data_IF_173260094823
#
_entry.id   IF_173260094823
#
_cell.length_a   1.000
_cell.length_b   1.000
_cell.length_c   1.000
_cell.angle_alpha   90.00
_cell.angle_beta   90.00
_cell.angle_gamma   90.00
#
_symmetry.space_group_name_H-M   'P 1'
#
loop_
_entity.id
_entity.type
_entity.pdbx_description
1 polymer ?
#
# COMPACT_ATOMS: atom_id res chain seq x y z
N UNK A 1 39.82 -0.03 9.46
CA UNK A 1 38.46 0.91 8.55
C UNK A 1 37.96 1.55 9.77
N UNK A 2 38.08 3.22 10.05
CA UNK A 2 37.88 3.57 11.27
C UNK A 2 36.46 3.88 11.23
N UNK A 3 35.86 3.92 12.24
CA UNK A 3 34.34 4.48 13.19
C UNK A 3 33.26 5.53 12.25
N UNK A 4 34.50 6.89 11.83
CA UNK A 4 34.03 7.93 11.09
C UNK A 4 34.25 7.41 9.92
N UNK A 5 35.16 6.51 8.91
CA UNK A 5 34.73 6.17 7.68
C UNK A 5 33.37 4.91 7.37
N UNK A 6 33.16 4.39 8.35
CA UNK A 6 32.05 3.42 8.27
C UNK A 6 30.91 4.23 8.52
N UNK A 7 30.95 5.20 9.15
CA UNK A 7 29.46 6.20 9.53
C UNK A 7 29.25 6.85 7.96
N UNK A 8 30.31 7.56 7.85
CA UNK A 8 30.29 7.99 6.23
C UNK A 8 30.06 7.23 5.01
N UNK A 9 30.38 6.34 4.91
CA UNK A 9 29.60 5.37 3.80
C UNK A 9 28.15 5.06 4.23
N UNK A 10 28.20 4.60 5.62
CA UNK A 10 26.55 4.85 5.73
C UNK A 10 25.18 5.63 5.47
N UNK A 11 26.14 7.28 5.66
CA UNK A 11 25.39 8.20 5.20
C UNK A 11 25.21 8.41 3.67
N UNK A 12 26.53 7.63 3.17
CA UNK A 12 26.63 8.39 1.56
C UNK A 12 25.29 6.93 0.77
N UNK A 13 25.43 5.41 1.56
CA UNK A 13 24.54 5.11 1.26
C UNK A 13 23.01 5.15 1.20
N UNK A 14 22.49 5.42 1.98
CA UNK A 14 21.65 6.48 2.81
C UNK A 14 20.93 7.34 1.78
N UNK A 15 21.90 7.94 1.89
CA UNK A 15 21.49 9.40 0.69
C UNK A 15 21.27 8.75 -1.06
N UNK A 16 22.16 7.88 -1.25
CA UNK A 16 21.53 7.05 -2.67
C UNK A 16 20.66 6.37 -2.64
N UNK A 17 20.20 5.70 -1.46
CA UNK A 17 18.92 4.95 -1.41
C UNK A 17 17.81 5.69 -1.52
N UNK A 18 17.36 6.66 -0.95
CA UNK A 18 16.44 7.98 -1.01
C UNK A 18 16.40 8.84 -2.18
N UNK A 19 18.01 8.91 -2.73
CA UNK A 19 18.26 9.53 -4.07
C UNK A 19 17.06 8.63 -5.31
N UNK A 20 17.13 7.17 -5.08
CA UNK A 20 16.50 6.64 -6.18
C UNK A 20 15.26 6.21 -5.58
N UNK A 21 14.32 6.15 -4.73
CA UNK A 21 13.41 6.41 -4.26
C UNK A 21 12.34 7.84 -4.56
N UNK A 22 13.18 9.20 -4.76
CA UNK A 22 12.42 10.50 -5.06
C UNK A 22 12.38 10.90 -6.53
N UNK A 23 13.32 10.32 -7.05
CA UNK A 23 13.79 10.19 -8.79
C UNK A 23 12.26 8.96 -8.88
N UNK A 24 12.26 8.24 -8.23
CA UNK A 24 11.37 6.76 -9.37
C UNK A 24 11.65 6.66 -10.70
N UNK A 25 10.88 6.19 -11.46
CA UNK A 25 10.86 5.52 -13.03
C UNK A 25 11.12 6.58 -13.86
N UNK A 26 11.69 7.84 -14.07
CA UNK A 26 12.66 9.02 -14.81
C UNK A 26 13.38 8.01 -15.81
N UNK A 27 13.40 9.06 -17.17
CA UNK A 27 14.02 8.71 -17.92
C UNK A 27 15.69 8.57 -17.82
N UNK A 28 16.09 7.57 -17.62
CA UNK A 28 17.34 6.96 -17.44
C UNK A 28 17.91 6.92 -15.70
N UNK A 29 16.80 6.38 -15.28
CA UNK A 29 16.53 5.01 -13.64
C UNK A 29 17.40 3.58 -14.28
N UNK A 30 18.25 3.46 -13.57
CA UNK A 30 18.83 1.70 -13.55
C UNK A 30 17.57 0.90 -13.47
N UNK A 31 16.99 0.23 -14.67
CA UNK A 31 16.31 -0.63 -14.49
C UNK A 31 16.52 -2.27 -14.49
N UNK A 32 16.87 -2.80 -13.70
CA UNK A 32 17.29 -4.52 -13.60
C UNK A 32 16.95 -5.46 -14.44
N UNK A 33 17.14 -5.97 -15.24
CA UNK A 33 16.38 -6.99 -16.35
C UNK A 33 15.11 -7.66 -16.24
N UNK A 34 14.75 -7.80 -14.27
CA UNK A 34 14.01 -9.07 -14.67
C UNK A 34 12.91 -8.02 -13.66
N UNK A 35 13.29 -6.79 -13.40
CA UNK A 35 11.57 -5.60 -13.63
C UNK A 35 10.88 -5.41 -14.86
N UNK A 36 10.94 -5.71 -15.90
CA UNK A 36 10.45 -5.50 -16.87
C UNK A 36 10.05 -6.91 -18.16
N UNK A 37 9.14 -7.40 -17.17
CA UNK A 37 8.40 -8.31 -17.70
C UNK A 37 7.57 -7.93 -19.37
N UNK A 38 7.72 -8.56 -20.39
CA UNK A 38 7.17 -8.33 -22.08
C UNK A 38 5.60 -8.41 -21.56
N UNK A 39 4.84 -7.36 -21.94
CA UNK A 39 3.57 -7.30 -23.09
C UNK A 39 2.59 -8.08 -21.94
N UNK A 40 2.33 -9.38 -21.57
CA UNK A 40 1.58 -10.25 -21.11
C UNK A 40 0.89 -9.42 -19.93
N UNK A 41 1.25 -8.75 -19.37
CA UNK A 41 0.61 -7.96 -18.14
C UNK A 41 -0.80 -8.11 -18.08
N UNK A 42 -1.79 -7.54 -19.20
CA UNK A 42 -2.73 -7.36 -18.91
C UNK A 42 -3.74 -8.63 -18.86
N UNK A 43 -3.50 -9.54 -18.92
CA UNK A 43 -4.05 -10.68 -18.91
C UNK A 43 -4.04 -11.52 -17.82
N UNK A 44 -3.09 -11.41 -16.71
CA UNK A 44 -2.81 -11.80 -15.74
C UNK A 44 -2.58 -10.97 -14.50
N UNK A 45 -3.08 -9.67 -14.23
CA UNK A 45 -3.70 -9.09 -13.68
C UNK A 45 -4.25 -8.95 -12.64
N UNK A 46 -4.74 -9.42 -11.30
CA UNK A 46 -6.26 -9.35 -10.60
C UNK A 46 -6.79 -7.54 -10.21
N UNK A 47 -7.63 -8.09 -9.81
CA UNK A 47 -8.37 -6.53 -9.45
C UNK A 47 -8.03 -5.56 -8.25
N UNK A 48 -6.48 -6.51 -7.76
CA UNK A 48 -5.78 -5.61 -6.90
C UNK A 48 -4.47 -5.21 -7.48
N UNK A 49 -4.21 -5.63 -8.29
CA UNK A 49 -2.87 -5.70 -9.26
C UNK A 49 -2.01 -6.84 -9.19
N UNK A 50 -2.43 -7.48 -8.66
CA UNK A 50 -1.65 -8.81 -8.69
C UNK A 50 -1.22 -9.67 -10.08
N UNK A 51 -0.53 -9.66 -10.54
CA UNK A 51 0.11 -10.91 -11.60
C UNK A 51 0.39 -12.39 -11.52
N UNK A 52 -0.64 -13.05 -12.30
CA UNK A 52 -0.64 -14.33 -11.80
C UNK A 52 0.08 -15.00 -13.22
N UNK A 53 0.87 -16.19 -12.97
CA UNK A 53 1.68 -16.98 -14.22
C UNK A 53 0.31 -17.93 -14.92
N UNK A 54 -0.64 -18.17 -14.67
CA UNK A 54 -1.82 -18.55 -15.54
C UNK A 54 -2.77 -16.80 -15.73
N UNK A 55 -3.16 -17.08 -16.81
CA UNK A 55 -4.41 -16.23 -17.59
C UNK A 55 -5.61 -16.35 -16.41
N UNK A 56 -6.48 -15.31 -15.32
CA UNK A 56 -7.06 -15.17 -15.30
C UNK A 56 -8.44 -15.81 -15.71
N UNK A 57 -9.63 -16.73 -14.89
CA UNK A 57 -10.63 -16.44 -15.94
C UNK A 57 -11.20 -15.95 -16.71
N UNK A 58 -11.61 -15.47 -18.04
CA UNK A 58 -12.65 -14.25 -18.51
C UNK A 58 -14.06 -14.11 -17.89
N UNK A 59 -14.55 -15.57 -17.17
CA UNK A 59 -15.50 -15.18 -16.58
C UNK A 59 -15.43 -15.43 -15.13
N UNK A 60 -15.99 -14.46 -14.04
CA UNK A 60 -16.03 -15.57 -12.99
C UNK A 60 -17.13 -16.61 -12.75
N UNK A 61 -16.28 -17.42 -11.67
CA UNK A 61 -16.84 -18.26 -11.08
C UNK A 61 -18.32 -18.11 -10.59
N UNK A 62 -19.05 -19.22 -10.42
CA UNK A 62 -20.36 -18.84 -9.90
C UNK A 62 -20.49 -18.44 -8.18
N UNK A 63 -19.32 -18.92 -7.63
CA UNK A 63 -19.09 -18.41 -6.39
C UNK A 63 -18.71 -16.40 -6.17
N UNK A 64 -17.57 -16.35 -7.10
CA UNK A 64 -17.32 -15.23 -7.50
C UNK A 64 -18.02 -13.97 -7.32
N UNK A 65 -19.24 -14.91 -8.58
CA UNK A 65 -20.39 -13.74 -9.18
C UNK A 65 -21.34 -13.67 -7.80
N UNK A 66 -21.39 -14.34 -6.66
CA UNK A 66 -22.12 -14.59 -5.53
C UNK A 66 -21.36 -13.44 -4.68
N UNK A 67 -20.42 -13.87 -4.13
CA UNK A 67 -19.97 -13.07 -3.39
C UNK A 67 -19.55 -11.84 -3.89
N UNK A 68 -19.60 -11.11 -5.04
CA UNK A 68 -19.78 -9.71 -5.77
C UNK A 68 -21.48 -9.01 -5.68
N UNK A 69 -22.52 -10.00 -6.10
CA UNK A 69 -23.13 -9.37 -5.68
C UNK A 69 -23.68 -9.12 -4.34
N UNK A 70 -23.31 -10.20 -3.08
CA UNK A 70 -23.24 -9.79 -1.62
C UNK A 70 -22.38 -8.37 -1.34
N UNK A 71 -21.50 -8.26 -1.55
CA UNK A 71 -20.74 -7.23 -1.78
C UNK A 71 -21.70 -5.96 -2.73
N UNK A 72 -22.08 -5.68 -3.53
CA UNK A 72 -22.72 -4.75 -4.30
C UNK A 72 -24.23 -4.50 -2.32
N UNK A 73 -24.97 -5.15 -2.37
CA UNK A 73 -26.20 -5.75 -1.63
C UNK A 73 -25.59 -4.70 -0.32
N UNK A 74 -24.39 -4.91 0.17
CA UNK A 74 -23.60 -3.90 1.29
C UNK A 74 -23.69 -2.38 1.32
N UNK A 75 -23.18 -2.03 -0.04
CA UNK A 75 -22.66 -0.75 -0.43
C UNK A 75 -23.64 0.38 0.20
N UNK A 76 -24.77 0.26 -0.09
CA UNK A 76 -26.08 1.40 0.68
C UNK A 76 -25.91 1.08 1.97
N UNK A 77 -25.74 -0.10 3.03
CA UNK A 77 -25.95 0.09 4.05
C UNK A 77 -24.37 0.46 4.88
N UNK A 78 -23.29 0.51 4.58
CA UNK A 78 -21.75 1.29 4.37
C UNK A 78 -21.93 2.77 3.96
N UNK A 79 -22.36 3.13 3.17
CA UNK A 79 -22.40 4.11 2.46
C UNK A 79 -23.67 5.09 3.83
N UNK A 80 -24.81 4.60 4.11
CA UNK A 80 -25.40 5.29 5.04
C UNK A 80 -24.86 5.54 6.57
N UNK A 81 -23.81 4.43 6.89
CA UNK A 81 -23.02 4.17 8.26
C UNK A 81 -21.92 5.21 8.04
N UNK A 82 -21.06 5.49 6.90
CA UNK A 82 -20.04 6.10 7.09
C UNK A 82 -20.75 7.53 6.81
N UNK A 83 -21.67 7.67 6.15
CA UNK A 83 -22.11 9.19 6.79
C UNK A 83 -22.69 9.81 8.24
N UNK A 84 -22.90 8.85 8.76
CA UNK A 84 -23.64 8.63 10.19
C UNK A 84 -22.86 8.40 11.04
N UNK A 85 -21.26 8.04 10.68
CA UNK A 85 -20.32 7.45 11.71
C UNK A 85 -20.63 7.44 12.96
N UNK A 86 -20.91 8.49 14.30
CA UNK A 86 -21.07 8.92 15.18
C UNK A 86 -21.99 8.39 15.40
N UNK A 87 -22.92 8.30 15.10
CA UNK A 87 -24.21 7.67 15.65
C UNK A 87 -24.71 6.45 16.29
N UNK A 88 -25.07 6.25 17.66
CA UNK A 88 -25.31 5.28 18.29
C UNK A 88 -25.84 3.81 17.44
N UNK A 89 -26.19 4.14 16.55
CA UNK A 89 -27.20 3.06 15.24
C UNK A 89 -25.85 1.95 14.58
N UNK A 90 -25.12 3.31 14.31
CA UNK A 90 -23.41 2.81 13.80
C UNK A 90 -22.71 1.90 14.83
N UNK A 91 -22.56 2.80 15.62
CA UNK A 91 -21.57 1.91 16.94
C UNK A 91 -21.99 0.59 16.95
N UNK A 92 -23.45 0.65 17.20
CA UNK A 92 -24.52 -0.51 17.34
C UNK A 92 -24.14 -1.53 16.49
N UNK A 93 -23.82 -1.39 15.34
CA UNK A 93 -24.13 -2.42 14.14
C UNK A 93 -22.64 -2.67 13.43
N UNK A 94 -21.73 -1.84 13.95
CA UNK A 94 -20.17 -1.61 13.44
C UNK A 94 -19.44 -3.06 13.63
N UNK A 95 -19.14 -3.62 14.87
CA UNK A 95 -18.43 -4.76 14.78
C UNK A 95 -19.40 -5.87 14.02
N UNK A 96 -20.34 -6.20 13.89
CA UNK A 96 -21.39 -7.35 13.30
C UNK A 96 -21.15 -7.22 11.71
N UNK A 97 -20.98 -5.91 11.37
CA UNK A 97 -20.59 -5.71 10.21
C UNK A 97 -19.31 -5.95 9.35
N UNK A 98 -18.51 -5.53 10.35
CA UNK A 98 -16.57 -5.40 9.90
C UNK A 98 -16.83 -7.03 9.63
N UNK A 99 -17.65 -8.02 10.66
CA UNK A 99 -17.25 -9.61 10.49
C UNK A 99 -17.66 -10.08 9.34
N UNK A 100 -19.01 -9.34 8.73
CA UNK A 100 -19.30 -9.42 7.68
C UNK A 100 -18.46 -9.24 6.33
N UNK A 101 -18.11 -8.56 6.30
CA UNK A 101 -17.19 -7.93 5.49
C UNK A 101 -17.55 -6.70 5.29
N UNK A 102 -16.21 -5.48 4.57
CA UNK A 102 -16.30 -4.52 4.62
C UNK A 102 -16.04 -4.34 3.21
N UNK A 103 -17.63 -3.80 1.89
CA UNK A 103 -16.81 -3.62 0.62
C UNK A 103 -15.87 -2.79 0.29
N UNK A 104 -14.96 -3.32 -0.97
CA UNK A 104 -13.82 -3.20 -1.06
C UNK A 104 -13.71 -1.37 -0.95
N UNK A 105 -14.83 -1.00 -2.14
CA UNK A 105 -15.04 0.60 -1.97
C UNK A 105 -14.83 1.44 -0.89
N UNK A 106 -15.17 0.75 -0.08
CA UNK A 106 -15.33 1.25 1.67
C UNK A 106 -14.41 1.27 2.44
N UNK A 107 -13.04 0.57 2.20
CA UNK A 107 -12.13 -0.14 2.85
C UNK A 107 -11.21 1.05 3.50
N UNK A 108 -10.74 2.05 2.45
CA UNK A 108 -10.17 2.82 2.94
C UNK A 108 -10.83 3.90 3.68
N UNK A 109 -11.91 4.12 4.02
CA UNK A 109 -12.85 5.24 4.56
C UNK A 109 -13.20 4.97 5.82
N UNK A 110 -13.50 3.31 5.78
CA UNK A 110 -13.59 2.84 7.14
C UNK A 110 -12.95 2.55 7.60
N UNK A 111 -11.40 2.20 7.42
CA UNK A 111 -10.28 1.52 8.02
C UNK A 111 -9.38 3.32 8.77
N UNK A 112 -9.54 4.41 7.95
CA UNK A 112 -9.14 5.75 8.44
C UNK A 112 -10.00 6.03 9.84
N UNK A 113 -11.51 6.30 9.52
CA UNK A 113 -12.54 6.38 10.39
C UNK A 113 -12.31 4.96 11.87
N UNK A 114 -11.60 4.00 11.64
CA UNK A 114 -11.52 2.74 12.94
C UNK A 114 -10.18 3.28 13.77
N UNK A 115 -9.37 4.11 12.41
CA UNK A 115 -7.99 3.88 13.56
C UNK A 115 -7.81 6.04 13.64
N UNK A 116 -8.86 6.67 13.68
CA UNK A 116 -8.68 8.05 13.89
C UNK A 116 -7.66 8.52 13.15
N UNK A 117 -7.64 8.42 11.79
CA UNK A 117 -6.41 8.50 11.13
C UNK A 117 -6.69 9.86 10.85
N UNK A 118 -7.93 10.92 11.10
CA UNK A 118 -8.26 11.86 11.01
C UNK A 118 -8.07 13.15 11.81
N UNK A 119 -8.50 12.84 12.91
CA UNK A 119 -7.68 13.30 14.30
C UNK A 119 -6.41 13.09 14.44
N UNK A 120 -5.77 12.09 13.95
CA UNK A 120 -4.39 11.78 14.78
C UNK A 120 -3.45 12.52 13.83
N UNK A 121 -3.75 12.90 12.57
CA UNK A 121 -3.48 13.91 11.55
C UNK A 121 -3.40 15.16 12.07
N UNK A 122 -4.23 15.58 12.69
CA UNK A 122 -4.70 16.65 13.31
C UNK A 122 -3.82 17.28 14.52
N UNK A 123 -4.00 16.12 15.12
CA UNK A 123 -3.06 16.76 16.19
C UNK A 123 -1.46 16.56 16.41
N UNK A 124 -1.26 15.62 15.21
CA UNK A 124 0.41 15.43 15.40
C UNK A 124 0.55 16.15 13.87
N UNK A 125 0.17 17.24 13.55
CA UNK A 125 0.27 18.11 12.16
C UNK A 125 2.04 18.29 11.97
N UNK A 126 2.13 17.67 10.75
CA UNK A 126 3.49 18.29 10.36
C UNK A 126 4.67 16.91 11.05
N UNK A 127 3.93 15.93 11.77
CA UNK A 127 4.87 15.22 12.70
C UNK A 127 5.50 13.64 11.46
N UNK A 128 4.70 13.41 10.52
CA UNK A 128 4.99 12.66 9.51
C UNK A 128 6.52 13.49 8.44
N UNK A 129 6.05 14.62 7.98
CA UNK A 129 6.89 15.50 7.57
C UNK A 129 8.36 15.76 8.09
N UNK A 130 8.39 16.24 10.10
CA UNK A 130 9.51 15.84 10.59
C UNK A 130 10.30 14.46 10.86
N UNK A 131 9.55 13.72 10.91
CA UNK A 131 9.73 12.19 11.20
C UNK A 131 10.64 11.74 9.83
N UNK A 132 10.43 11.86 8.52
CA UNK A 132 10.76 11.67 7.10
C UNK A 132 12.17 12.27 7.10
N UNK A 133 12.35 13.38 7.76
CA UNK A 133 13.49 14.34 7.70
C UNK A 133 14.26 13.68 8.35
N UNK A 134 14.05 13.27 9.72
CA UNK A 134 14.83 12.65 10.70
C UNK A 134 15.45 11.58 10.23
N UNK A 135 14.77 10.85 9.64
CA UNK A 135 15.22 9.14 8.66
C UNK A 135 15.59 9.14 7.87
N UNK A 136 16.06 10.66 7.23
CA UNK A 136 16.46 10.59 5.65
C UNK A 136 18.53 11.15 6.51
N UNK A 137 18.10 11.48 7.84
CA UNK A 137 19.21 12.07 8.35
C UNK A 137 20.00 11.25 9.19
N UNK A 138 19.29 10.11 10.01
CA UNK A 138 20.00 9.83 11.34
C UNK A 138 19.17 8.60 10.87
N UNK A 139 18.54 7.47 10.00
CA UNK A 139 17.79 6.20 10.43
C UNK A 139 19.10 4.91 9.86
N UNK A 140 19.16 4.11 10.48
CA UNK A 140 20.24 2.93 10.46
C UNK A 140 19.55 2.31 9.71
N UNK A 141 18.51 1.93 9.42
CA UNK A 141 17.33 0.59 9.19
C UNK A 141 17.40 0.65 7.37
N UNK A 142 17.75 2.12 6.97
CA UNK A 142 17.15 2.23 5.34
C UNK A 142 17.93 1.14 4.13
N UNK A 143 18.97 0.75 4.70
CA UNK A 143 19.51 -0.88 4.09
C UNK A 143 18.65 -1.53 4.06
N UNK A 144 18.11 -2.33 5.08
CA UNK A 144 17.42 -3.27 5.47
C UNK A 144 16.08 -3.04 4.74
N UNK A 145 15.22 -1.81 5.19
CA UNK A 145 13.63 -1.72 4.62
C UNK A 145 14.31 -1.58 3.05
N UNK A 146 15.27 -1.20 2.34
CA UNK A 146 15.42 -1.22 1.16
C UNK A 146 15.66 -2.76 0.37
N UNK A 147 16.27 -3.88 1.11
CA UNK A 147 16.79 -4.89 0.68
C UNK A 147 14.75 -5.44 0.89
N UNK A 148 14.21 -5.21 1.84
CA UNK A 148 13.12 -5.82 2.07
C UNK A 148 12.22 -5.63 0.92
N UNK A 149 11.95 -4.21 0.55
CA UNK A 149 11.06 -3.59 -0.45
C UNK A 149 11.09 -4.43 -1.94
N UNK A 150 12.35 -4.53 -2.24
CA UNK A 150 13.34 -5.69 -3.46
C UNK A 150 12.85 -6.74 -3.51
N UNK A 151 12.16 -7.56 -2.12
CA UNK A 151 11.46 -8.77 -2.70
C UNK A 151 10.19 -9.48 -1.83
N UNK A 152 9.72 -7.55 -2.09
CA UNK A 152 8.16 -7.82 -1.41
C UNK A 152 7.47 -7.24 -2.80
N UNK A 153 6.25 -8.39 -3.07
CA UNK A 153 5.19 -7.96 -3.73
C UNK A 153 5.60 -7.97 -5.20
N UNK A 154 7.12 -8.61 -6.13
CA UNK A 154 7.17 -8.83 -7.55
C UNK A 154 6.52 -9.06 -8.32
N UNK A 155 5.35 -9.58 -7.99
CA UNK A 155 4.34 -9.57 -8.75
C UNK A 155 2.87 -8.94 -8.67
N UNK A 156 3.13 -7.61 -8.26
CA UNK A 156 2.54 -6.55 -7.89
C UNK A 156 2.86 -5.47 -9.20
N UNK A 157 1.71 -5.15 -9.53
CA UNK A 157 1.86 -3.88 -11.05
C UNK A 157 2.61 -3.02 -10.19
N UNK A 158 2.00 -2.09 -9.27
CA UNK A 158 2.85 -1.06 -8.46
C UNK A 158 3.88 -1.28 -7.25
N UNK A 159 4.12 -2.81 -7.76
CA UNK A 159 5.37 -2.67 -6.32
C UNK A 159 6.37 -3.28 -7.02
N UNK A 160 6.55 -3.82 -8.09
CA UNK A 160 7.36 -4.60 -9.02
C UNK A 160 8.89 -3.56 -9.60
N UNK A 161 8.48 -2.35 -9.49
CA UNK A 161 9.32 -1.89 -10.20
C UNK A 161 9.92 -0.61 -9.27
N UNK A 162 9.93 -1.00 -7.98
CA UNK A 162 10.46 -0.27 -6.81
C UNK A 162 11.95 -0.33 -6.57
N UNK A 163 12.89 0.42 -7.06
CA UNK A 163 14.26 0.48 -6.92
C UNK A 163 14.21 2.37 -7.47
#
# INVERSE_FOLDING_TARGET
>A
MNEEELLTRSAAERDRIFSCYDRGREHGAQIDAWEDPGYEVYHTTDRYGFIHDKRLPRRLGANEIRLDQIEIQRLKKWEKMTKQWESSSTKEKLRRRIYKGIPNRFRGQVWTLLLGIKTLKEEQAGKYEEMLKLARHWSTEIRQIDADVARQYRDHINYRYVV
#
